data_IF_676181527030
#
_entry.id   IF_676181527030
#
_cell.length_a   1.000
_cell.length_b   1.000
_cell.length_c   1.000
_cell.angle_alpha   90.00
_cell.angle_beta   90.00
_cell.angle_gamma   90.00
#
_symmetry.space_group_name_H-M   'P 1'
#
loop_
_entity.id
_entity.type
_entity.pdbx_description
1 polymer ?
#
# COMPACT_ATOMS: atom_id res chain seq x y z
N UNK A 1 -12.30 -4.61 -30.84
CA UNK A 1 -12.85 -3.71 -29.70
C UNK A 1 -13.70 -5.06 -28.63
N UNK A 2 -14.93 -4.87 -29.63
CA UNK A 2 -15.69 -5.88 -28.81
C UNK A 2 -15.86 -6.92 -28.28
N UNK A 3 -15.25 -7.84 -29.04
CA UNK A 3 -14.69 -8.95 -28.63
C UNK A 3 -13.70 -9.03 -26.86
N UNK A 4 -13.06 -7.96 -26.59
CA UNK A 4 -12.57 -7.10 -25.66
C UNK A 4 -13.09 -6.66 -24.68
N UNK A 5 -14.28 -6.05 -25.35
CA UNK A 5 -15.14 -5.52 -24.02
C UNK A 5 -15.68 -6.65 -23.45
N UNK A 6 -16.37 -7.98 -24.25
CA UNK A 6 -17.15 -8.57 -23.88
C UNK A 6 -16.31 -9.26 -22.92
N UNK A 7 -15.07 -9.68 -23.36
CA UNK A 7 -13.94 -10.55 -22.20
C UNK A 7 -13.71 -9.67 -20.73
N UNK A 8 -13.90 -8.52 -20.87
CA UNK A 8 -13.54 -7.66 -19.66
C UNK A 8 -15.12 -7.39 -18.85
N UNK A 9 -15.97 -7.54 -19.46
CA UNK A 9 -17.45 -7.77 -18.77
C UNK A 9 -17.93 -9.19 -19.08
N UNK A 10 -17.88 -10.07 -18.05
CA UNK A 10 -18.49 -11.40 -18.52
C UNK A 10 -20.01 -11.20 -18.09
N UNK A 11 -20.45 -10.43 -16.77
CA UNK A 11 -21.39 -10.26 -16.01
C UNK A 11 -22.44 -9.37 -16.99
N UNK A 12 -21.74 -9.47 -18.17
CA UNK A 12 -23.00 -9.13 -19.38
C UNK A 12 -23.82 -10.12 -19.50
N UNK A 13 -22.88 -11.33 -19.78
CA UNK A 13 -23.61 -12.84 -20.48
C UNK A 13 -23.82 -13.68 -19.19
N UNK A 14 -23.20 -13.60 -18.32
CA UNK A 14 -22.67 -15.27 -17.69
C UNK A 14 -24.16 -14.25 -15.87
N UNK A 15 -24.47 -15.15 -15.08
CA UNK A 15 -24.99 -14.94 -14.19
C UNK A 15 -24.24 -14.67 -13.04
N UNK A 16 -24.39 -13.27 -12.16
CA UNK A 16 -23.93 -12.84 -11.08
C UNK A 16 -23.34 -13.80 -9.96
N UNK A 17 -23.80 -14.82 -9.93
CA UNK A 17 -23.18 -15.70 -8.91
C UNK A 17 -22.00 -16.50 -9.40
N UNK A 18 -21.60 -16.41 -10.53
CA UNK A 18 -20.55 -17.21 -11.14
C UNK A 18 -19.51 -16.04 -11.40
N UNK A 19 -19.42 -15.30 -11.64
CA UNK A 19 -18.64 -14.02 -11.69
C UNK A 19 -17.37 -13.75 -10.27
N UNK A 20 -16.58 -12.97 -10.78
CA UNK A 20 -15.48 -12.82 -9.32
C UNK A 20 -15.40 -13.51 -8.71
N UNK A 21 -15.58 -15.00 -7.91
CA UNK A 21 -15.53 -15.44 -7.26
C UNK A 21 -14.06 -16.53 -6.55
N UNK A 22 -12.62 -16.26 -7.29
CA UNK A 22 -11.49 -16.22 -7.31
C UNK A 22 -10.70 -15.16 -6.59
N UNK A 23 -11.87 -13.81 -6.16
CA UNK A 23 -10.63 -12.72 -5.34
C UNK A 23 -10.84 -12.69 -4.04
N UNK A 24 -9.81 -12.75 -3.52
CA UNK A 24 -10.43 -13.04 -1.45
C UNK A 24 -10.63 -11.67 -1.44
N UNK A 25 -11.19 -11.57 -0.16
CA UNK A 25 -11.61 -10.72 0.59
C UNK A 25 -10.75 -9.40 0.98
N UNK A 26 -11.01 -8.17 1.00
CA UNK A 26 -10.24 -6.98 1.30
C UNK A 26 -10.92 -6.31 2.01
N UNK A 27 -10.33 -5.71 3.33
CA UNK A 27 -10.72 -4.92 4.38
C UNK A 27 -10.94 -3.57 3.77
N UNK A 28 -10.53 -3.31 3.01
CA UNK A 28 -10.88 -1.64 1.98
C UNK A 28 -12.25 -2.01 1.12
N UNK A 29 -12.91 -2.63 1.19
CA UNK A 29 -13.82 -3.03 0.00
C UNK A 29 -14.98 -2.29 0.47
N UNK A 30 -15.10 -2.77 2.07
CA UNK A 30 -16.40 -2.11 2.77
C UNK A 30 -16.10 -0.73 2.15
N UNK A 31 -15.27 0.40 2.21
CA UNK A 31 -14.50 1.29 2.07
C UNK A 31 -14.81 1.75 0.65
N UNK A 32 -14.41 1.37 0.12
CA UNK A 32 -14.81 1.13 -1.29
C UNK A 32 -15.89 1.56 -1.80
N UNK A 33 -16.62 0.29 -1.44
CA UNK A 33 -18.21 0.21 -1.42
C UNK A 33 -18.93 1.55 -0.83
N UNK A 34 -18.30 2.26 0.11
CA UNK A 34 -19.38 3.48 1.06
C UNK A 34 -18.69 4.63 0.15
N UNK A 35 -17.60 4.77 -0.62
CA UNK A 35 -17.25 5.10 -1.74
C UNK A 35 -18.48 5.65 -3.41
N UNK A 36 -19.01 4.77 -3.31
CA UNK A 36 -19.95 4.61 -4.86
C UNK A 36 -20.96 5.55 -4.00
N UNK A 37 -21.47 5.92 -2.87
CA UNK A 37 -23.07 6.64 -2.94
C UNK A 37 -22.84 8.01 -2.90
N UNK A 38 -21.30 8.53 -2.81
CA UNK A 38 -21.63 9.96 -3.50
C UNK A 38 -20.74 10.00 -5.01
N UNK A 39 -20.89 11.56 -5.40
CA UNK A 39 -20.77 11.56 -6.59
C UNK A 39 -19.65 11.58 -7.03
N UNK A 40 -18.15 11.83 -6.40
CA UNK A 40 -16.88 12.17 -6.48
C UNK A 40 -16.42 11.00 -7.11
N UNK A 41 -15.18 10.98 -7.87
CA UNK A 41 -14.40 9.95 -9.15
C UNK A 41 -14.01 9.28 -7.59
N UNK A 42 -13.59 8.17 -7.69
CA UNK A 42 -12.85 6.78 -6.91
C UNK A 42 -11.72 6.67 -7.79
N UNK A 43 -10.59 6.67 -7.23
CA UNK A 43 -9.40 6.51 -7.51
C UNK A 43 -8.84 5.33 -6.77
N UNK A 44 -8.71 4.33 -6.65
CA UNK A 44 -7.98 3.25 -6.09
C UNK A 44 -6.52 3.16 -6.45
N UNK A 45 -5.67 3.72 -6.01
CA UNK A 45 -4.30 3.90 -5.89
C UNK A 45 -3.21 2.79 -5.49
N UNK A 46 -1.81 2.30 -6.01
CA UNK A 46 -1.24 1.63 -4.99
C UNK A 46 -0.49 0.98 -6.26
N UNK A 47 0.65 0.20 -5.44
CA UNK A 47 1.71 -0.23 -6.23
C UNK A 47 1.33 -1.84 -7.37
N UNK A 48 1.90 -1.36 -8.32
CA UNK A 48 1.68 -2.59 -9.35
C UNK A 48 1.61 -3.94 -8.37
N UNK A 49 1.11 -4.83 -8.50
CA UNK A 49 0.00 -6.00 -7.99
C UNK A 49 0.12 -6.91 -6.60
N UNK A 50 -0.50 -5.28 -6.47
CA UNK A 50 -0.83 -5.34 -4.92
C UNK A 50 -2.60 -5.53 -4.88
N UNK A 51 -3.57 -6.03 -5.80
CA UNK A 51 -4.75 -6.12 -5.93
C UNK A 51 -5.90 -5.06 -6.33
N UNK A 52 -4.93 -3.85 -7.35
CA UNK A 52 -6.24 -2.97 -7.22
C UNK A 52 -7.26 -3.48 -8.49
N UNK A 53 -6.97 -3.83 -9.62
CA UNK A 53 -7.78 -4.65 -10.24
C UNK A 53 -8.84 -5.69 -9.49
N UNK A 54 -8.31 -6.53 -8.74
CA UNK A 54 -9.07 -7.42 -7.74
C UNK A 54 -10.50 -6.79 -6.60
N UNK A 55 -9.42 -5.56 -6.70
CA UNK A 55 -10.51 -5.28 -5.69
C UNK A 55 -11.85 -4.60 -6.40
N UNK A 56 -11.48 -3.87 -7.95
CA UNK A 56 -12.52 -3.46 -8.81
C UNK A 56 -13.55 -4.53 -9.05
N UNK A 57 -12.97 -5.69 -8.87
CA UNK A 57 -13.82 -7.01 -9.52
C UNK A 57 -14.59 -7.29 -8.22
N UNK A 58 -14.41 -7.32 -6.85
CA UNK A 58 -15.17 -7.60 -5.86
C UNK A 58 -16.29 -5.97 -5.94
N UNK A 59 -15.74 -5.52 -6.18
CA UNK A 59 -16.64 -3.74 -5.90
C UNK A 59 -17.65 -4.25 -6.97
N UNK A 60 -17.40 -4.82 -7.95
CA UNK A 60 -18.66 -5.04 -9.17
C UNK A 60 -19.51 -6.15 -8.68
N UNK A 61 -18.82 -7.38 -8.24
CA UNK A 61 -19.16 -8.54 -7.20
C UNK A 61 -20.60 -7.91 -6.39
N UNK A 62 -19.94 -7.06 -5.76
CA UNK A 62 -21.13 -6.41 -5.29
C UNK A 62 -22.42 -5.57 -5.35
N UNK A 63 -21.73 -4.82 -6.48
CA UNK A 63 -22.87 -3.99 -7.66
C UNK A 63 -24.39 -4.77 -7.89
N UNK A 64 -23.84 -6.79 -8.73
CA UNK A 64 -24.13 -7.28 -9.40
C UNK A 64 -25.94 -7.57 -8.71
N UNK A 65 -25.35 -7.76 -7.51
CA UNK A 65 -26.75 -7.65 -6.26
C UNK A 65 -27.81 -6.65 -6.45
N UNK A 66 -27.80 -5.21 -6.85
CA UNK A 66 -28.31 -4.71 -6.63
C UNK A 66 -28.58 -3.74 -8.07
N UNK A 67 -27.72 -3.38 -8.79
CA UNK A 67 -27.56 -2.91 -9.98
C UNK A 67 -27.69 -4.15 -11.62
N UNK A 68 -28.17 -3.61 -11.96
CA UNK A 68 -28.35 -3.99 -13.81
C UNK A 68 -26.81 -4.39 -14.44
N UNK A 69 -26.86 -5.68 -14.32
CA UNK A 69 -25.45 -5.57 -15.11
C UNK A 69 -24.88 -5.01 -16.29
N UNK A 70 -25.59 -4.65 -17.25
CA UNK A 70 -25.75 -3.78 -18.67
C UNK A 70 -24.50 -2.41 -17.79
N UNK A 71 -25.18 -2.27 -16.87
CA UNK A 71 -25.06 -0.15 -15.91
C UNK A 71 -23.95 -0.17 -15.06
N UNK A 72 -22.93 -1.76 -15.09
CA UNK A 72 -21.45 -1.56 -14.81
C UNK A 72 -20.52 -2.16 -16.44
N UNK A 73 -19.82 -1.18 -16.15
CA UNK A 73 -18.40 -1.13 -17.17
C UNK A 73 -17.29 -1.36 -16.75
N UNK A 74 -16.73 -2.31 -17.46
CA UNK A 74 -15.29 -2.73 -16.72
C UNK A 74 -14.31 -2.42 -18.03
N UNK A 75 -12.91 -1.73 -17.64
CA UNK A 75 -12.03 -2.04 -18.73
C UNK A 75 -10.59 -1.83 -18.50
N UNK A 76 -9.76 -3.00 -18.69
CA UNK A 76 -8.04 -2.84 -18.83
C UNK A 76 -7.82 -2.08 -19.93
N UNK A 77 -6.92 -1.10 -19.80
CA UNK A 77 -6.24 0.14 -20.45
C UNK A 77 -5.01 -0.84 -20.54
N UNK A 78 -4.36 -1.84 -20.02
CA UNK A 78 -2.95 -2.27 -19.97
C UNK A 78 -3.11 -3.57 -21.06
N UNK A 79 -4.24 -3.65 -21.58
CA UNK A 79 -4.54 -5.06 -22.36
C UNK A 79 -3.56 -4.12 -23.67
N UNK A 80 -2.99 -5.25 -24.62
CA UNK A 80 -2.02 -4.66 -25.84
C UNK A 80 -2.66 -4.21 -27.03
N UNK A 81 -4.39 -4.61 -27.09
CA UNK A 81 -5.43 -4.11 -28.21
C UNK A 81 -5.13 -2.54 -27.97
N UNK A 82 -5.54 -1.81 -27.14
CA UNK A 82 -5.37 -0.93 -26.53
C UNK A 82 -4.27 0.26 -26.78
N UNK A 83 -3.00 -0.61 -26.47
CA UNK A 83 -1.39 0.31 -26.19
C UNK A 83 -1.37 1.32 -27.53
N UNK A 84 -1.72 0.74 -28.87
CA UNK A 84 -1.24 1.23 -30.25
C UNK A 84 -2.39 3.28 -29.89
N UNK A 85 -3.07 3.26 -29.49
CA UNK A 85 -4.68 4.04 -29.00
C UNK A 85 -4.25 5.21 -28.02
N UNK A 86 -3.35 4.96 -27.34
CA UNK A 86 -2.70 5.44 -25.78
C UNK A 86 -2.73 7.10 -26.14
N UNK A 87 -1.99 7.39 -27.12
CA UNK A 87 -2.15 8.99 -27.26
C UNK A 87 -3.30 9.40 -28.48
N UNK A 88 -4.47 8.52 -28.81
CA UNK A 88 -5.82 9.38 -29.52
C UNK A 88 -6.79 9.71 -28.24
N UNK A 89 -6.77 11.01 -28.18
CA UNK A 89 -7.29 11.91 -27.18
C UNK A 89 -9.06 11.83 -27.03
N UNK A 90 -9.87 11.23 -28.21
CA UNK A 90 -11.07 10.42 -28.66
C UNK A 90 -11.11 9.27 -28.57
N UNK A 91 -9.87 8.04 -28.26
CA UNK A 91 -10.37 6.93 -27.81
C UNK A 91 -11.16 6.38 -26.56
N UNK A 92 -11.04 6.79 -25.51
CA UNK A 92 -12.02 6.72 -24.36
C UNK A 92 -13.32 7.12 -25.05
N UNK A 93 -13.30 8.11 -25.39
CA UNK A 93 -15.05 8.37 -26.40
C UNK A 93 -15.69 6.98 -26.82
N UNK A 94 -14.41 6.28 -28.07
CA UNK A 94 -15.31 5.81 -29.00
C UNK A 94 -14.91 4.58 -27.98
N UNK A 95 -14.30 4.39 -26.76
CA UNK A 95 -14.90 3.21 -26.21
C UNK A 95 -15.98 2.63 -25.54
N UNK A 96 -16.52 4.42 -24.54
CA UNK A 96 -17.92 4.60 -24.37
C UNK A 96 -18.88 4.49 -24.85
N UNK A 97 -18.83 4.68 -26.37
CA UNK A 97 -19.93 4.88 -27.44
C UNK A 97 -19.67 3.19 -28.05
N UNK A 98 -18.60 2.38 -28.13
CA UNK A 98 -19.23 0.91 -28.06
C UNK A 98 -19.44 0.14 -26.75
N UNK A 99 -19.22 0.76 -25.39
CA UNK A 99 -20.32 -0.17 -24.38
C UNK A 99 -21.78 0.48 -24.78
N UNK A 100 -21.84 1.85 -24.87
CA UNK A 100 -23.41 1.75 -25.29
C UNK A 100 -24.27 0.65 -26.13
N UNK A 101 -23.59 0.97 -27.18
CA UNK A 101 -24.22 -0.43 -28.41
C UNK A 101 -24.06 -1.17 -27.85
N UNK A 102 -23.21 -1.93 -27.51
CA UNK A 102 -23.28 -3.68 -27.00
C UNK A 102 -24.01 -4.39 -25.38
N UNK A 103 -23.89 -2.86 -24.63
CA UNK A 103 -24.43 -3.48 -23.14
C UNK A 103 -25.95 -2.94 -23.34
N UNK A 104 -26.30 -1.73 -23.77
CA UNK A 104 -27.44 -1.23 -23.98
C UNK A 104 -27.81 -1.00 -22.62
N UNK A 105 -26.88 -0.02 -22.23
CA UNK A 105 -27.28 0.34 -20.57
C UNK A 105 -28.35 0.92 -20.47
N UNK A 106 -29.66 0.94 -19.02
CA UNK A 106 -30.31 1.84 -19.22
C UNK A 106 -30.05 3.08 -18.44
N UNK A 107 -30.38 3.92 -19.72
CA UNK A 107 -29.37 5.27 -19.46
C UNK A 107 -30.40 6.29 -17.99
N UNK A 108 -30.50 5.90 -18.20
CA UNK A 108 -31.41 6.73 -16.71
C UNK A 108 -31.45 6.33 -15.62
N UNK A 109 -30.81 5.52 -15.23
CA UNK A 109 -30.49 4.53 -14.11
C UNK A 109 -28.63 5.07 -14.04
N UNK A 110 -28.09 5.18 -12.53
CA UNK A 110 -26.36 5.51 -12.84
C UNK A 110 -25.70 4.20 -13.13
N UNK A 111 -24.80 4.63 -14.05
CA UNK A 111 -24.26 3.73 -14.69
C UNK A 111 -22.46 3.26 -13.76
N UNK A 112 -22.40 2.43 -13.71
CA UNK A 112 -21.09 2.32 -12.58
C UNK A 112 -19.71 1.81 -13.65
N UNK A 113 -18.51 3.00 -14.06
CA UNK A 113 -17.38 3.00 -14.90
C UNK A 113 -15.78 2.54 -14.26
N UNK A 114 -15.91 1.55 -14.53
CA UNK A 114 -14.56 1.26 -14.09
C UNK A 114 -13.30 1.17 -14.91
N UNK A 115 -12.33 1.87 -14.72
CA UNK A 115 -11.23 2.01 -15.94
C UNK A 115 -9.62 1.83 -14.65
N UNK A 116 -9.44 0.49 -15.54
CA UNK A 116 -8.37 0.19 -14.55
C UNK A 116 -6.67 0.65 -15.64
N UNK A 117 -6.37 0.04 -14.78
CA UNK A 117 -4.54 1.51 -15.49
C UNK A 117 -4.72 2.38 -16.13
N UNK A 118 -5.43 3.71 -15.69
CA UNK A 118 -6.29 4.76 -16.22
C UNK A 118 -4.79 5.55 -17.00
N UNK A 119 -3.81 5.86 -16.04
CA UNK A 119 -2.84 6.70 -16.69
C UNK A 119 -2.17 6.19 -17.77
N UNK A 120 -2.07 5.03 -18.56
CA UNK A 120 -1.86 4.88 -20.02
C UNK A 120 -2.10 5.20 -20.98
N UNK A 121 -3.53 6.16 -20.78
CA UNK A 121 -4.54 7.02 -21.86
C UNK A 121 -3.35 8.59 -21.99
N UNK A 122 -3.03 9.31 -22.63
CA UNK A 122 -2.59 10.18 -22.33
C UNK A 122 -3.98 11.09 -22.75
N UNK A 123 -4.41 12.57 -22.13
CA UNK A 123 -5.59 13.07 -21.87
C UNK A 123 -6.90 12.50 -21.34
N UNK A 124 -6.56 11.48 -20.21
CA UNK A 124 -8.08 11.07 -19.49
C UNK A 124 -8.47 11.48 -19.24
N UNK A 125 -8.09 12.80 -18.34
CA UNK A 125 -9.15 13.39 -17.77
C UNK A 125 -9.75 14.41 -18.17
N UNK A 126 -9.63 14.84 -19.42
CA UNK A 126 -10.57 15.17 -20.06
C UNK A 126 -11.76 14.15 -20.78
N UNK A 127 -11.53 13.49 -20.78
CA UNK A 127 -12.76 11.96 -20.69
C UNK A 127 -13.63 12.60 -19.80
N UNK A 128 -12.87 11.97 -18.59
CA UNK A 128 -13.43 11.54 -17.29
C UNK A 128 -14.50 12.86 -16.76
N UNK A 129 -13.75 14.32 -16.99
CA UNK A 129 -14.45 15.32 -16.78
C UNK A 129 -15.58 15.34 -17.47
N UNK A 130 -15.70 15.36 -18.84
CA UNK A 130 -16.30 15.87 -19.76
C UNK A 130 -17.68 14.67 -19.00
N UNK A 131 -17.64 13.61 -19.07
CA UNK A 131 -18.61 12.41 -18.49
C UNK A 131 -18.75 13.05 -17.29
N UNK A 132 -18.13 13.39 -16.25
CA UNK A 132 -18.80 13.32 -14.53
C UNK A 132 -19.85 14.86 -14.68
N UNK A 133 -19.32 15.37 -15.73
CA UNK A 133 -20.13 17.03 -15.79
C UNK A 133 -21.68 16.56 -16.62
N UNK A 134 -21.57 15.90 -17.15
CA UNK A 134 -22.74 15.65 -18.37
C UNK A 134 -23.36 14.40 -18.44
N UNK A 135 -23.11 13.77 -17.12
CA UNK A 135 -24.07 12.00 -17.34
C UNK A 135 -23.96 11.80 -16.07
N UNK A 136 -25.04 10.82 -15.80
CA UNK A 136 -25.21 10.14 -14.23
C UNK A 136 -24.03 8.65 -14.36
N UNK A 137 -22.76 9.01 -14.35
CA UNK A 137 -21.94 8.00 -14.58
C UNK A 137 -21.08 8.14 -13.00
N UNK A 138 -20.82 6.97 -12.57
CA UNK A 138 -19.89 7.14 -11.44
C UNK A 138 -18.96 6.30 -11.71
N UNK A 139 -17.67 7.01 -11.61
CA UNK A 139 -16.16 6.60 -12.36
C UNK A 139 -15.68 6.18 -11.07
N UNK A 140 -14.90 4.51 -11.40
CA UNK A 140 -14.39 4.42 -10.55
C UNK A 140 -13.05 3.64 -11.35
N UNK A 141 -11.90 4.53 -11.07
CA UNK A 141 -10.28 4.89 -11.58
C UNK A 141 -8.85 3.85 -11.35
N UNK A 142 -8.49 3.03 -11.36
CA UNK A 142 -7.03 2.51 -11.18
C UNK A 142 -5.76 2.91 -11.81
N UNK A 143 -5.01 3.56 -10.95
CA UNK A 143 -3.52 3.38 -11.00
C UNK A 143 -2.64 3.45 -10.09
N UNK A 144 -1.02 2.84 -10.72
CA UNK A 144 0.26 2.32 -10.10
C UNK A 144 0.67 3.44 -9.52
N UNK A 145 0.63 4.51 -9.13
CA UNK A 145 1.14 5.72 -9.00
C UNK A 145 0.64 6.81 -8.21
N UNK A 146 1.03 7.51 -6.90
CA UNK A 146 0.31 8.60 -6.49
C UNK A 146 0.04 9.47 -7.14
N UNK A 147 0.88 10.04 -8.12
CA UNK A 147 0.86 11.33 -8.88
C UNK A 147 -0.03 11.20 -9.93
N UNK A 148 -0.73 10.11 -10.41
CA UNK A 148 -1.85 9.85 -10.85
C UNK A 148 -2.92 10.50 -10.28
N UNK A 149 -3.24 11.75 -9.52
CA UNK A 149 -3.71 12.65 -9.03
C UNK A 149 -3.25 14.43 -8.92
N UNK A 150 -1.81 14.32 -8.91
CA UNK A 150 -0.96 15.35 -8.91
C UNK A 150 -0.61 16.16 -9.99
N UNK A 151 -0.76 15.06 -11.56
CA UNK A 151 -0.64 15.70 -12.78
C UNK A 151 -1.05 17.11 -12.65
N UNK A 152 -0.14 17.93 -13.92
CA UNK A 152 -0.95 19.23 -14.50
C UNK A 152 -2.54 19.45 -14.59
N UNK A 153 -2.62 17.84 -15.48
CA UNK A 153 -4.51 17.54 -15.64
C UNK A 153 -5.14 17.05 -14.73
N UNK A 154 -4.38 16.85 -13.31
CA UNK A 154 -5.07 16.47 -11.99
C UNK A 154 -6.43 17.80 -11.61
N UNK A 155 -5.29 19.10 -12.14
CA UNK A 155 -6.32 20.47 -11.80
C UNK A 155 -7.36 20.72 -12.37
N UNK A 156 -8.11 19.48 -13.45
CA UNK A 156 -9.24 19.36 -13.74
C UNK A 156 -10.56 18.55 -12.88
N UNK A 157 -9.75 17.67 -12.26
CA UNK A 157 -10.71 16.95 -11.51
C UNK A 157 -10.43 17.73 -9.67
N UNK A 158 -9.75 18.59 -9.50
CA UNK A 158 -9.56 18.81 -8.04
C UNK A 158 -10.47 19.15 -7.88
N UNK A 159 -10.08 18.61 -6.29
CA UNK A 159 -12.03 18.65 -5.26
C UNK A 159 -12.98 17.45 -6.38
N UNK A 160 -12.79 16.80 -6.72
CA UNK A 160 -13.55 15.61 -7.48
C UNK A 160 -13.64 14.05 -7.24
N UNK A 161 -12.20 13.89 -6.65
CA UNK A 161 -11.83 12.54 -6.45
C UNK A 161 -11.55 12.11 -4.64
N UNK A 162 -12.13 10.89 -4.41
CA UNK A 162 -11.27 10.77 -3.73
C UNK A 162 -10.36 9.38 -3.88
N UNK A 163 -9.68 9.71 -2.90
CA UNK A 163 -8.13 8.28 -2.94
C UNK A 163 -8.80 7.27 -1.89
N UNK A 164 -8.55 6.31 -2.43
CA UNK A 164 -8.00 4.88 -1.92
C UNK A 164 -7.09 4.35 -2.13
N UNK A 165 -6.44 4.51 -1.06
CA UNK A 165 -4.78 3.93 -1.21
C UNK A 165 -4.48 2.39 -0.77
N UNK A 166 -4.51 1.35 -1.52
CA UNK A 166 -4.37 0.10 -1.78
C UNK A 166 -2.71 -0.66 -1.44
N UNK A 167 -2.58 -1.39 -0.44
CA UNK A 167 -1.38 -1.64 0.03
C UNK A 167 -1.48 -3.11 -0.59
N UNK A 168 -0.71 -4.34 -0.48
CA UNK A 168 -0.47 -5.51 -0.50
C UNK A 168 -1.51 -6.10 1.24
N UNK A 169 -1.51 -7.39 1.17
CA UNK A 169 -2.31 -7.87 1.89
C UNK A 169 -2.06 -7.07 3.20
N UNK A 170 -2.61 -6.90 4.05
CA UNK A 170 -2.13 -7.32 6.07
C UNK A 170 -2.30 -8.27 6.26
N UNK A 171 -1.90 -8.21 7.38
CA UNK A 171 -1.60 -9.65 8.52
C UNK A 171 -2.87 -10.49 8.43
N UNK A 172 -4.17 -9.44 8.86
CA UNK A 172 -5.63 -10.15 8.84
C UNK A 172 -6.35 -10.45 7.75
N UNK A 173 -5.97 -9.86 6.53
CA UNK A 173 -6.10 -10.31 5.41
C UNK A 173 -5.57 -11.66 4.37
N UNK A 174 -4.30 -11.90 5.11
CA UNK A 174 -3.20 -12.93 5.00
C UNK A 174 -4.21 -14.19 5.85
N UNK A 175 -4.24 -14.08 7.10
CA UNK A 175 -5.00 -15.10 7.87
C UNK A 175 -6.47 -15.45 6.98
N UNK A 176 -6.90 -14.31 6.95
CA UNK A 176 -8.09 -15.01 6.05
C UNK A 176 -8.21 -15.91 4.97
N UNK A 177 -7.32 -15.34 4.26
CA UNK A 177 -6.90 -16.20 3.11
C UNK A 177 -6.41 -17.26 3.44
N UNK A 178 -5.45 -17.51 4.75
CA UNK A 178 -5.19 -18.89 5.10
C UNK A 178 -6.29 -19.63 5.74
N UNK A 179 -7.31 -19.32 5.72
CA UNK A 179 -8.57 -19.74 6.54
C UNK A 179 -8.33 -20.04 8.11
N UNK A 180 -7.55 -19.06 8.50
CA UNK A 180 -7.30 -18.99 10.50
C UNK A 180 -8.61 -18.08 10.64
N UNK A 181 -8.96 -18.84 12.14
CA UNK A 181 -9.58 -18.04 12.44
C UNK A 181 -9.36 -17.19 13.56
N UNK A 182 -9.80 -15.93 13.65
CA UNK A 182 -9.16 -15.02 14.59
C UNK A 182 -10.02 -13.83 15.22
N UNK A 183 -11.37 -14.10 14.86
CA UNK A 183 -12.50 -13.26 15.43
C UNK A 183 -12.58 -13.36 16.60
N UNK A 184 -11.95 -14.09 17.84
CA UNK A 184 -12.58 -13.94 19.37
C UNK A 184 -11.32 -14.19 20.20
N UNK A 185 -10.58 -13.59 21.36
CA UNK A 185 -9.83 -14.59 21.89
C UNK A 185 -9.34 -16.00 22.01
N UNK A 186 -11.43 -16.74 21.84
CA UNK A 186 -10.90 -17.99 22.11
C UNK A 186 -10.40 -18.68 20.76
N UNK A 187 -10.71 -18.13 19.64
CA UNK A 187 -10.40 -18.96 18.18
C UNK A 187 -8.51 -18.41 17.98
N UNK A 188 -8.29 -17.04 18.64
CA UNK A 188 -6.99 -17.03 18.59
C UNK A 188 -6.38 -18.13 19.39
N UNK A 189 -6.62 -18.52 20.31
CA UNK A 189 -5.83 -19.16 21.50
C UNK A 189 -5.59 -20.81 20.91
N UNK A 190 -7.70 -21.13 20.04
CA UNK A 190 -7.60 -22.21 19.09
C UNK A 190 -6.24 -22.70 18.28
N UNK A 191 -5.68 -21.54 17.65
CA UNK A 191 -5.33 -21.33 16.53
C UNK A 191 -3.60 -20.25 16.74
N UNK A 192 -3.29 -20.34 17.71
CA UNK A 192 -1.77 -19.81 18.33
C UNK A 192 -0.70 -20.51 17.57
N UNK A 193 -0.75 -21.96 17.33
CA UNK A 193 0.22 -22.21 16.44
C UNK A 193 0.48 -22.21 15.32
N UNK A 194 -0.89 -21.98 14.65
CA UNK A 194 -0.90 -21.60 13.11
C UNK A 194 -1.06 -19.98 12.67
N UNK A 195 -1.15 -19.28 14.10
CA UNK A 195 -1.00 -17.78 13.59
C UNK A 195 0.38 -17.47 13.82
N UNK A 196 1.13 -18.28 14.37
CA UNK A 196 2.78 -17.67 15.22
C UNK A 196 3.61 -18.32 13.81
N UNK A 197 3.11 -19.36 13.37
CA UNK A 197 3.65 -19.72 12.05
C UNK A 197 3.19 -18.82 10.72
N UNK A 198 2.13 -18.08 10.69
CA UNK A 198 1.49 -17.13 9.57
C UNK A 198 2.51 -15.93 10.05
N UNK A 199 2.40 -15.05 11.71
CA UNK A 199 3.58 -14.09 11.91
C UNK A 199 4.99 -15.09 11.14
N UNK A 200 5.54 -15.64 11.52
CA UNK A 200 6.81 -16.48 10.48
C UNK A 200 7.17 -15.69 8.94
N UNK A 201 6.03 -16.48 8.25
CA UNK A 201 5.88 -16.29 6.63
C UNK A 201 5.36 -14.91 6.65
N UNK A 202 4.18 -14.05 7.50
CA UNK A 202 4.40 -12.89 6.69
C UNK A 202 5.47 -11.82 6.91
N UNK A 203 6.02 -12.03 8.33
CA UNK A 203 7.62 -11.09 8.42
C UNK A 203 8.69 -11.34 7.56
N UNK A 204 8.71 -12.46 6.89
CA UNK A 204 9.60 -12.90 5.99
C UNK A 204 9.09 -12.53 4.29
N UNK A 205 7.80 -12.72 4.38
CA UNK A 205 7.52 -13.07 2.70
C UNK A 205 6.67 -11.64 2.27
N UNK A 206 6.24 -10.71 3.58
CA UNK A 206 5.36 -9.85 3.54
C UNK A 206 3.77 -10.22 2.74
N UNK A 207 3.06 -9.27 2.26
CA UNK A 207 1.69 -9.31 1.80
C UNK A 207 1.50 -9.27 0.12
N UNK A 208 2.19 -9.40 -0.27
CA UNK A 208 2.11 -9.64 -1.98
C UNK A 208 1.47 -11.02 -2.45
N UNK A 209 0.78 -11.16 -2.78
CA UNK A 209 -0.46 -12.53 -3.10
C UNK A 209 0.39 -13.44 -3.67
N UNK A 210 0.80 -13.37 -4.92
CA UNK A 210 1.61 -13.82 -5.51
C UNK A 210 3.14 -14.71 -5.26
N UNK A 211 3.25 -14.24 -4.04
CA UNK A 211 4.55 -14.55 -3.51
C UNK A 211 4.25 -15.08 -2.17
N UNK A 212 2.77 -15.00 -1.01
CA UNK A 212 2.89 -15.69 -0.60
C UNK A 212 1.88 -17.40 -0.70
N UNK A 213 1.20 -17.04 -1.92
CA UNK A 213 0.45 -18.17 -2.53
C UNK A 213 1.48 -19.20 -3.70
N UNK A 214 3.21 -18.95 -2.99
CA UNK A 214 3.63 -19.64 -4.04
C UNK A 214 4.34 -20.50 -2.94
N UNK A 215 4.77 -21.59 -3.06
CA UNK A 215 5.27 -22.53 -2.12
C UNK A 215 6.83 -22.75 -1.83
N UNK A 216 7.36 -22.12 -2.97
CA UNK A 216 9.12 -22.36 -3.31
C UNK A 216 9.31 -21.17 -2.90
N UNK A 217 10.77 -21.09 -1.67
CA UNK A 217 10.83 -20.23 -1.59
C UNK A 217 12.07 -19.39 -2.19
N UNK A 218 12.48 -19.70 -3.49
CA UNK A 218 13.47 -19.40 -4.50
C UNK A 218 12.32 -18.91 -5.40
N UNK A 219 11.42 -19.15 -5.50
CA UNK A 219 10.87 -18.58 -6.55
C UNK A 219 9.75 -17.49 -5.93
N UNK A 220 9.21 -17.39 -4.91
CA UNK A 220 8.93 -16.29 -3.64
C UNK A 220 10.16 -15.26 -4.30
N UNK A 221 11.32 -14.95 -3.76
CA UNK A 221 12.42 -14.25 -4.56
C UNK A 221 12.49 -13.71 -5.34
N UNK A 222 12.33 -15.06 -6.46
CA UNK A 222 12.02 -13.94 -8.13
C UNK A 222 11.21 -13.22 -8.49
N UNK A 223 9.91 -13.86 -8.05
CA UNK A 223 8.55 -12.85 -8.18
C UNK A 223 8.63 -11.57 -7.09
N UNK A 224 9.86 -11.63 -5.79
CA UNK A 224 9.52 -10.04 -5.51
C UNK A 224 10.23 -9.30 -6.40
N UNK A 225 11.49 -10.08 -6.66
CA UNK A 225 12.37 -9.18 -7.33
C UNK A 225 12.10 -8.87 -9.11
N UNK A 226 10.91 -9.75 -9.42
CA UNK A 226 10.65 -9.27 -11.01
C UNK A 226 9.14 -8.34 -10.58
N UNK A 227 8.69 -8.13 -9.38
CA UNK A 227 7.82 -7.13 -8.49
C UNK A 227 8.17 -5.68 -8.89
N UNK A 228 9.55 -6.10 -8.34
CA UNK A 228 10.55 -4.77 -7.88
C UNK A 228 11.18 -4.25 -9.42
N UNK A 229 11.75 -5.13 -10.07
CA UNK A 229 11.75 -4.31 -11.28
C UNK A 229 10.98 -3.69 -12.59
N UNK A 230 9.94 -4.72 -12.47
CA UNK A 230 8.71 -4.22 -13.10
C UNK A 230 7.80 -2.71 -12.92
N UNK A 231 8.19 -2.37 -11.44
CA UNK A 231 7.77 -0.72 -11.22
C UNK A 231 8.89 0.00 -11.42
N UNK A 232 10.15 -0.43 -11.30
CA UNK A 232 11.18 0.96 -11.75
C UNK A 232 11.46 0.47 -12.84
N UNK A 233 11.29 -1.22 -13.96
CA UNK A 233 11.50 -0.78 -15.12
C UNK A 233 10.57 0.20 -16.16
N UNK A 234 9.27 -0.57 -15.86
CA UNK A 234 7.80 -0.15 -16.88
C UNK A 234 7.00 0.86 -16.22
N UNK A 235 6.98 1.24 -14.72
CA UNK A 235 6.96 2.75 -14.34
C UNK A 235 7.45 3.55 -14.02
N UNK A 236 8.55 3.35 -13.46
CA UNK A 236 9.26 4.36 -12.86
C UNK A 236 10.13 5.26 -14.40
N UNK A 237 11.00 4.19 -14.59
CA UNK A 237 11.75 4.93 -15.53
C UNK A 237 11.07 5.19 -16.78
N UNK A 238 10.19 5.01 -17.39
CA UNK A 238 9.14 5.56 -18.96
C UNK A 238 8.60 7.00 -18.46
N UNK A 239 7.74 6.63 -17.45
CA UNK A 239 7.65 8.03 -16.96
C UNK A 239 8.24 9.46 -16.53
N UNK A 240 9.21 8.99 -15.82
CA UNK A 240 10.24 10.09 -15.47
C UNK A 240 11.26 9.94 -16.26
N UNK A 241 11.15 9.40 -17.78
CA UNK A 241 12.46 9.51 -18.90
C UNK A 241 13.88 9.22 -18.33
N UNK A 242 14.17 8.65 -17.03
CA UNK A 242 15.22 8.23 -16.72
C UNK A 242 16.40 7.77 -17.58
N UNK A 243 17.59 8.29 -17.59
CA UNK A 243 18.24 7.58 -19.12
C UNK A 243 19.44 6.44 -18.26
N UNK A 244 19.49 6.70 -17.17
CA UNK A 244 19.88 5.91 -16.01
C UNK A 244 19.43 4.80 -15.44
N UNK A 245 18.61 3.75 -15.87
CA UNK A 245 18.28 2.88 -14.92
C UNK A 245 18.95 1.82 -14.79
N UNK A 246 20.31 1.64 -14.53
CA UNK A 246 21.07 0.82 -13.87
C UNK A 246 21.25 1.66 -12.41
N UNK A 247 21.66 3.04 -12.36
CA UNK A 247 21.57 4.02 -11.16
C UNK A 247 20.60 3.37 -10.33
N UNK A 248 19.69 3.45 -10.91
CA UNK A 248 17.93 3.36 -9.88
C UNK A 248 17.77 2.20 -9.64
N UNK A 249 18.11 1.07 -10.07
CA UNK A 249 17.94 -0.30 -9.65
C UNK A 249 19.06 -0.05 -8.40
N UNK A 250 19.96 0.06 -8.79
CA UNK A 250 21.46 0.17 -7.22
C UNK A 250 20.89 0.59 -6.65
N UNK A 251 20.06 2.03 -7.14
CA UNK A 251 19.94 2.73 -5.82
C UNK A 251 19.01 2.17 -4.71
N UNK A 252 18.01 1.48 -5.36
CA UNK A 252 16.60 0.43 -4.63
C UNK A 252 17.22 -0.59 -4.05
N UNK A 253 18.25 -1.43 -4.40
CA UNK A 253 18.94 -2.40 -3.68
C UNK A 253 19.85 -2.01 -2.64
N UNK A 254 20.29 -1.05 -2.69
CA UNK A 254 20.76 -0.09 -1.42
C UNK A 254 20.14 0.33 -0.93
N UNK A 255 19.00 1.05 -1.04
CA UNK A 255 18.28 1.17 0.05
C UNK A 255 17.17 0.54 0.72
N UNK A 256 16.59 -0.80 -0.06
CA UNK A 256 16.22 -1.62 0.81
C UNK A 256 17.03 -2.79 1.56
N UNK A 257 18.86 -2.83 1.17
CA UNK A 257 19.57 -3.28 2.31
C UNK A 257 20.30 -2.17 3.65
N UNK A 258 19.50 -0.71 3.63
CA UNK A 258 19.61 -0.34 4.34
C UNK A 258 18.30 0.46 5.07
N UNK A 259 17.21 -0.24 5.38
CA UNK A 259 15.42 0.01 5.46
C UNK A 259 15.24 0.41 6.72
N UNK A 260 14.85 0.92 7.52
CA UNK A 260 14.52 1.89 8.84
C UNK A 260 15.88 2.70 9.10
N UNK A 261 16.16 2.61 8.10
CA UNK A 261 17.68 3.51 9.03
C UNK A 261 17.29 5.45 8.17
N UNK A 262 17.63 6.00 9.19
CA UNK A 262 18.00 7.21 8.60
C UNK A 262 18.24 7.66 6.71
N UNK A 263 17.72 8.39 6.09
CA UNK A 263 17.91 8.61 4.52
C UNK A 263 19.55 9.44 4.87
N UNK A 264 20.62 9.48 4.28
CA UNK A 264 21.30 10.09 3.88
C UNK A 264 21.72 10.28 2.72
N UNK A 265 21.19 11.43 2.00
CA UNK A 265 21.29 11.51 0.48
C UNK A 265 22.98 11.76 0.03
N UNK A 266 23.72 12.58 0.70
CA UNK A 266 24.86 13.08 0.62
C UNK A 266 26.00 11.56 0.59
N UNK A 267 25.70 10.38 1.51
CA UNK A 267 26.34 9.46 1.77
C UNK A 267 25.96 8.56 0.41
N UNK A 268 24.43 8.16 0.12
CA UNK A 268 24.07 7.72 -1.09
C UNK A 268 24.24 7.80 -2.18
N UNK A 269 24.44 9.27 -2.48
CA UNK A 269 25.25 9.98 -4.24
C UNK A 269 26.53 9.26 -4.01
N UNK A 270 27.36 9.45 -2.93
CA UNK A 270 28.50 8.82 -3.01
C UNK A 270 28.59 7.39 -3.31
N UNK A 271 27.81 6.58 -2.96
CA UNK A 271 28.04 4.89 -3.01
C UNK A 271 27.32 4.69 -4.27
N UNK A 272 26.64 5.19 -4.97
CA UNK A 272 25.75 4.86 -6.03
C UNK A 272 26.75 5.90 -7.09
N UNK A 273 27.55 6.64 -7.14
CA UNK A 273 28.48 7.07 -7.91
C UNK A 273 27.32 8.39 -8.56
N UNK A 274 26.23 8.71 -8.32
CA UNK A 274 25.48 9.76 -8.93
C UNK A 274 25.17 10.93 -7.81
N UNK A 275 24.45 12.58 -8.58
CA UNK A 275 24.52 13.67 -8.04
C UNK A 275 23.27 13.45 -6.95
N UNK A 276 23.52 14.61 -5.64
CA UNK A 276 22.90 14.58 -4.64
C UNK A 276 21.08 14.61 -4.89
N UNK A 277 21.44 15.25 -5.99
CA UNK A 277 19.97 15.85 -6.82
C UNK A 277 18.89 14.67 -7.34
N UNK A 278 19.52 13.65 -8.18
CA UNK A 278 19.40 12.80 -8.82
C UNK A 278 18.59 11.68 -8.05
N UNK A 279 19.51 11.28 -6.73
CA UNK A 279 19.35 10.54 -5.56
C UNK A 279 17.91 11.32 -4.89
N UNK A 280 17.87 12.53 -4.54
CA UNK A 280 16.64 13.15 -4.07
C UNK A 280 15.41 12.57 -4.86
N UNK A 281 15.83 12.77 -6.08
CA UNK A 281 14.60 12.75 -7.39
C UNK A 281 14.43 10.98 -7.05
N UNK A 282 15.12 10.07 -7.11
CA UNK A 282 14.61 8.60 -7.15
C UNK A 282 14.37 8.02 -6.28
N UNK A 283 14.35 8.71 -4.83
CA UNK A 283 14.00 8.42 -3.32
C UNK A 283 12.44 8.87 -3.63
N UNK A 284 11.95 10.10 -4.35
CA UNK A 284 10.85 10.67 -4.82
C UNK A 284 9.97 9.53 -5.82
N UNK A 285 10.54 9.39 -6.71
CA UNK A 285 10.06 8.40 -7.32
C UNK A 285 9.73 6.84 -6.85
N UNK A 286 10.43 6.59 -5.74
CA UNK A 286 10.13 5.25 -5.28
C UNK A 286 9.26 5.67 -4.50
N UNK A 287 8.61 6.72 -3.79
CA UNK A 287 7.35 7.12 -3.20
C UNK A 287 6.26 7.36 -3.83
N UNK A 288 6.74 7.86 -4.58
CA UNK A 288 5.19 7.99 -5.99
C UNK A 288 4.61 6.57 -6.21
N UNK A 289 5.60 5.14 -6.41
CA UNK A 289 5.02 4.43 -7.02
C UNK A 289 4.94 3.36 -5.84
N UNK A 290 4.83 3.75 -4.76
CA UNK A 290 4.63 3.08 -3.47
C UNK A 290 5.94 1.85 -3.49
N UNK A 291 7.12 2.02 -3.71
CA UNK A 291 7.80 1.24 -3.35
C UNK A 291 8.42 1.05 -1.72
N UNK A 292 9.25 2.59 -1.26
CA UNK A 292 9.09 2.90 -0.05
C UNK A 292 8.37 4.17 0.74
N UNK A 293 8.31 4.29 1.80
CA UNK A 293 7.84 5.69 2.12
C UNK A 293 8.65 6.17 3.03
N UNK A 294 9.08 7.23 3.84
CA UNK A 294 9.55 7.91 4.54
C UNK A 294 9.01 8.81 5.49
N UNK A 295 9.18 8.97 7.19
CA UNK A 295 8.53 9.52 8.09
C UNK A 295 9.70 10.53 8.56
N UNK A 296 9.71 11.43 9.00
CA UNK A 296 9.99 12.76 9.74
C UNK A 296 10.38 12.56 11.05
N UNK A 297 11.65 13.06 11.14
CA UNK A 297 12.17 13.12 12.91
C UNK A 297 10.57 14.13 13.85
N UNK A 298 10.19 13.40 14.45
CA UNK A 298 8.60 14.94 15.18
C UNK A 298 9.83 15.82 15.45
N UNK A 299 9.01 17.43 15.41
CA UNK A 299 8.69 18.63 16.22
C UNK A 299 7.38 19.25 16.05
N UNK A 300 7.61 20.04 17.46
CA UNK A 300 6.25 20.72 17.53
C UNK A 300 6.13 21.57 16.28
N UNK A 301 6.91 22.17 15.48
CA UNK A 301 7.10 22.98 14.56
C UNK A 301 7.17 22.39 13.69
N UNK A 302 5.76 23.00 12.34
CA UNK A 302 6.04 21.69 10.98
C UNK A 302 7.30 21.88 10.51
N UNK A 303 7.30 23.55 10.16
CA UNK A 303 9.30 23.65 9.90
C UNK A 303 10.36 23.18 9.59
N UNK A 304 10.18 22.72 10.98
CA UNK A 304 11.28 21.91 11.69
C UNK A 304 11.47 20.54 11.06
N UNK A 305 9.79 19.86 11.33
CA UNK A 305 9.68 18.69 11.09
C UNK A 305 9.81 18.54 9.37
N UNK A 306 9.67 18.95 8.65
CA UNK A 306 9.88 19.06 7.10
C UNK A 306 11.18 18.85 6.69
N UNK A 307 11.93 19.96 7.64
CA UNK A 307 13.59 19.69 7.23
C UNK A 307 13.79 19.01 8.02
N UNK A 308 13.63 17.86 9.03
CA UNK A 308 14.47 17.39 9.58
C UNK A 308 14.47 15.67 9.02
N UNK A 309 15.78 15.51 9.35
CA UNK A 309 16.13 14.22 8.99
C UNK A 309 15.12 12.80 8.74
N UNK A 310 15.12 11.93 7.41
CA UNK A 310 13.60 11.02 6.93
C UNK A 310 14.18 10.02 7.50
N UNK A 311 13.30 8.54 8.51
CA UNK A 311 13.64 7.58 8.06
C UNK A 311 12.84 6.55 7.26
N UNK A 312 13.34 5.39 6.53
CA UNK A 312 12.77 5.14 4.96
C UNK A 312 12.61 3.66 5.85
N UNK A 313 11.28 3.48 5.06
CA UNK A 313 10.60 2.04 5.35
C UNK A 313 10.13 1.57 3.55
N UNK A 314 10.23 0.27 4.15
CA UNK A 314 9.89 -0.45 2.53
C UNK A 314 8.02 -0.31 2.84
N UNK A 315 7.38 -0.36 1.71
CA UNK A 315 5.81 -0.77 1.44
C UNK A 315 5.67 -2.07 1.83
N UNK A 316 6.33 -2.97 1.78
CA UNK A 316 5.78 -4.32 2.01
C UNK A 316 7.50 -5.26 2.82
N UNK A 317 7.30 -6.01 3.41
CA UNK A 317 8.63 -6.93 4.47
C UNK A 317 9.32 -7.45 3.54
N UNK A 318 8.38 -8.44 2.10
CA UNK A 318 8.59 -9.31 1.38
C UNK A 318 10.42 -8.49 0.36
N UNK A 319 10.01 -7.41 0.26
CA UNK A 319 11.36 -6.33 -0.69
C UNK A 319 12.72 -6.80 0.22
N UNK A 320 12.72 -7.00 1.61
CA UNK A 320 13.56 -6.92 2.63
C UNK A 320 14.67 -8.10 2.14
N UNK A 321 14.19 -9.15 1.67
CA UNK A 321 14.72 -10.12 0.45
C UNK A 321 15.62 -10.24 -0.27
N UNK A 322 15.43 -9.06 -1.15
CA UNK A 322 16.19 -8.34 -2.08
C UNK A 322 17.14 -7.82 -1.66
N UNK A 323 17.47 -7.88 -0.65
CA UNK A 323 18.97 -6.70 0.17
C UNK A 323 20.33 -7.70 -0.09
N UNK A 324 21.77 -6.99 -0.68
CA UNK A 324 22.68 -7.34 -0.11
C UNK A 324 23.40 -7.95 0.78
N UNK A 325 22.82 -7.67 1.58
CA UNK A 325 22.94 -8.18 2.75
C UNK A 325 21.65 -9.06 3.32
N UNK A 326 21.57 -10.60 3.12
CA UNK A 326 20.39 -11.52 3.92
C UNK A 326 19.96 -10.85 5.20
N UNK A 327 19.58 -10.37 5.28
CA UNK A 327 19.05 -9.87 6.68
C UNK A 327 18.56 -10.76 7.32
N UNK A 328 19.50 -11.10 8.29
CA UNK A 328 19.10 -12.54 9.13
C UNK A 328 18.85 -11.15 10.42
N UNK A 329 18.90 -9.98 10.47
CA UNK A 329 18.33 -9.25 11.71
C UNK A 329 16.86 -8.73 11.06
N UNK A 330 16.63 -9.77 12.13
CA UNK A 330 14.86 -9.56 12.66
C UNK A 330 14.83 -8.62 12.99
N UNK A 331 15.16 -7.88 13.57
CA UNK A 331 15.14 -6.07 14.25
C UNK A 331 14.37 -5.84 13.37
N UNK A 332 15.11 -5.41 11.81
CA UNK A 332 14.65 -4.55 10.91
C UNK A 332 13.72 -4.98 10.09
N UNK A 333 13.36 -6.49 9.92
CA UNK A 333 11.84 -7.12 9.67
C UNK A 333 10.66 -6.84 10.57
N UNK A 334 10.97 -6.71 11.59
CA UNK A 334 9.68 -6.77 12.65
C UNK A 334 9.59 -5.13 12.98
N UNK A 335 10.51 -4.20 12.99
CA UNK A 335 9.84 -2.82 13.04
C UNK A 335 9.57 -2.34 11.53
N UNK A 336 9.72 -3.11 10.20
CA UNK A 336 9.08 -2.72 9.04
C UNK A 336 7.69 -2.94 8.93
N UNK A 337 7.65 -4.52 9.73
CA UNK A 337 5.96 -5.10 9.93
C UNK A 337 5.19 -4.13 10.63
N UNK A 338 6.17 -3.72 11.55
CA UNK A 338 5.03 -2.98 12.28
C UNK A 338 4.84 -1.48 11.82
N UNK A 339 5.64 -0.65 11.30
CA UNK A 339 5.95 0.02 10.01
C UNK A 339 4.39 0.13 9.07
N UNK A 340 4.40 -0.92 8.89
CA UNK A 340 3.64 -1.58 6.91
C UNK A 340 2.24 -1.49 8.11
N UNK A 341 1.81 -2.54 9.09
CA UNK A 341 0.97 -2.74 10.00
C UNK A 341 -0.23 -0.62 10.84
N UNK A 342 0.99 0.17 11.02
CA UNK A 342 0.31 1.30 11.39
C UNK A 342 -0.39 2.02 10.07
N UNK A 343 0.24 1.63 9.10
CA UNK A 343 -0.10 2.05 7.30
C UNK A 343 -1.29 3.59 7.78
N UNK A 344 -1.23 4.55 8.46
CA UNK A 344 -1.58 5.93 8.27
C UNK A 344 -1.23 7.17 8.22
N UNK A 345 -1.49 8.31 8.01
CA UNK A 345 -0.51 9.53 7.79
C UNK A 345 -0.35 10.05 9.39
N UNK A 346 0.44 10.79 9.46
CA UNK A 346 1.20 11.39 10.54
C UNK A 346 2.14 10.36 11.38
N UNK A 347 2.64 9.46 10.97
CA UNK A 347 3.71 8.54 11.28
C UNK A 347 5.39 9.18 11.76
N UNK A 348 5.50 9.49 12.74
CA UNK A 348 6.35 10.26 12.86
C UNK A 348 7.70 9.48 13.81
N UNK A 349 9.30 9.48 13.69
CA UNK A 349 9.98 8.94 14.99
C UNK A 349 10.53 10.16 15.26
N UNK A 350 10.61 9.40 16.19
CA UNK A 350 11.99 10.71 17.60
C UNK A 350 12.97 10.51 17.55
N UNK A 351 14.20 11.10 17.45
CA UNK A 351 15.43 11.05 18.04
C UNK A 351 15.92 12.50 18.09
N UNK A 352 16.38 12.46 19.59
CA UNK A 352 16.78 13.40 20.52
C UNK A 352 17.72 12.87 21.83
N UNK A 353 19.19 12.19 21.42
CA UNK A 353 20.20 11.49 22.29
C UNK A 353 19.43 10.51 22.86
N UNK A 354 17.69 10.15 22.62
CA UNK A 354 17.58 8.83 22.74
C UNK A 354 16.64 8.92 21.36
N UNK A 355 16.02 7.51 20.95
CA UNK A 355 15.14 6.98 19.53
C UNK A 355 14.20 6.52 20.51
N UNK A 356 12.69 6.79 19.41
CA UNK A 356 11.53 6.18 19.32
C UNK A 356 11.18 6.02 18.27
N UNK A 357 10.56 4.71 17.71
CA UNK A 357 10.80 4.45 16.43
C UNK A 357 9.59 4.67 15.60
N UNK A 358 8.81 5.21 16.71
CA UNK A 358 7.20 5.46 16.07
C UNK A 358 6.33 6.42 16.73
N UNK A 359 6.13 7.13 16.55
CA UNK A 359 4.91 8.63 17.52
C UNK A 359 3.64 9.10 16.27
N UNK A 360 2.88 8.33 16.74
CA UNK A 360 1.46 8.56 15.55
C UNK A 360 0.24 8.33 17.00
N UNK A 361 -0.73 9.41 16.87
CA UNK A 361 -1.85 9.71 17.43
C UNK A 361 -2.01 9.82 18.68
N UNK A 362 -0.40 10.55 18.85
CA UNK A 362 0.09 10.83 20.65
C UNK A 362 0.56 9.42 21.44
N UNK A 363 0.86 8.65 20.86
CA UNK A 363 1.51 7.12 20.98
C UNK A 363 3.09 7.11 20.75
N UNK A 364 3.29 6.64 22.02
CA UNK A 364 4.88 6.34 22.10
C UNK A 364 4.98 4.90 21.27
N UNK A 365 5.65 4.39 20.39
CA UNK A 365 5.74 2.26 20.15
C UNK A 365 7.04 2.34 19.83
N UNK A 366 7.65 2.23 20.78
CA UNK A 366 9.05 1.19 20.11
C UNK A 366 8.98 0.04 19.62
N UNK A 367 9.59 -0.85 18.92
CA UNK A 367 9.99 -2.28 18.12
C UNK A 367 11.45 -2.90 19.04
N UNK A 368 11.27 -4.07 19.69
CA UNK A 368 12.56 -5.08 19.62
C UNK A 368 12.09 -6.23 19.35
N UNK A 369 13.13 -6.81 18.86
CA UNK A 369 12.80 -8.62 18.52
C UNK A 369 13.01 -9.27 19.60
N UNK A 370 13.65 -8.80 20.30
CA UNK A 370 14.20 -9.63 21.82
C UNK A 370 14.13 -8.42 22.85
N UNK A 371 13.65 -8.77 23.99
CA UNK A 371 13.62 -8.41 25.56
C UNK A 371 14.26 -8.91 26.58
N UNK A 372 14.68 -9.75 26.24
CA UNK A 372 15.34 -10.94 26.84
C UNK A 372 16.84 -10.48 27.78
N UNK A 373 17.44 -9.69 27.47
CA UNK A 373 18.51 -9.11 27.93
C UNK A 373 18.21 -7.88 28.60
N UNK A 374 18.44 -7.91 29.61
CA UNK A 374 18.69 -6.78 30.55
C UNK A 374 19.07 -5.40 30.24
N UNK A 375 20.16 -5.20 29.40
CA UNK A 375 20.69 -4.11 28.97
C UNK A 375 19.52 -3.77 27.72
N UNK A 376 19.21 -4.36 26.74
CA UNK A 376 18.13 -4.42 25.57
C UNK A 376 16.99 -3.85 26.06
N UNK A 377 16.36 -4.18 27.08
CA UNK A 377 14.94 -3.86 27.79
C UNK A 377 15.04 -2.48 28.53
N UNK A 378 16.19 -2.29 29.38
CA UNK A 378 16.49 -1.16 30.28
C UNK A 378 16.47 -0.04 28.76
N UNK A 379 17.43 -0.27 27.80
CA UNK A 379 17.51 0.66 26.90
C UNK A 379 16.43 1.23 26.07
N UNK A 380 15.62 -0.24 25.77
CA UNK A 380 14.01 0.29 25.15
C UNK A 380 13.54 1.48 25.46
N UNK A 381 13.01 0.66 27.49
CA UNK A 381 12.29 1.23 27.97
C UNK A 381 12.69 3.29 28.40
N UNK A 382 14.27 2.90 28.86
CA UNK A 382 14.31 4.66 28.65
C UNK A 382 14.37 5.72 27.81
N UNK A 383 14.36 4.76 26.44
CA UNK A 383 13.69 5.85 25.39
C UNK A 383 12.37 5.89 25.49
N UNK A 384 11.44 4.86 25.68
CA UNK A 384 10.16 5.36 25.83
C UNK A 384 10.15 6.79 26.68
N UNK A 385 10.22 6.07 28.03
CA UNK A 385 10.46 7.01 29.62
C UNK A 385 10.79 8.49 28.85
N UNK A 386 12.06 8.49 28.36
CA UNK A 386 12.44 9.87 27.89
C UNK A 386 11.45 10.69 27.37
N UNK A 387 11.04 10.06 26.60
CA UNK A 387 9.93 10.50 25.49
C UNK A 387 8.74 10.93 26.04
N UNK A 388 8.17 9.47 26.82
CA UNK A 388 6.89 10.32 27.67
C UNK A 388 7.04 11.15 28.39
N UNK A 389 7.75 11.44 29.21
CA UNK A 389 8.41 12.31 30.24
C UNK A 389 8.25 14.21 29.18
N UNK A 390 9.11 14.65 28.12
CA UNK A 390 9.11 15.18 26.98
C UNK A 390 7.72 15.55 26.45
N UNK A 391 7.02 14.21 26.45
CA UNK A 391 5.53 14.88 25.43
C UNK A 391 4.44 14.85 26.51
N UNK A 392 4.71 14.45 27.61
CA UNK A 392 3.69 15.02 28.47
C UNK A 392 2.44 13.33 28.57
N UNK A 393 3.33 12.06 27.88
CA UNK A 393 2.47 11.09 28.12
C UNK A 393 2.67 10.02 29.31
N UNK A 394 1.68 9.00 29.89
CA UNK A 394 1.39 8.49 31.04
C UNK A 394 1.96 6.67 30.30
N UNK A 395 1.98 6.69 29.33
CA UNK A 395 2.14 5.37 29.07
C UNK A 395 3.20 5.24 27.49
N UNK A 396 3.59 3.61 27.37
CA UNK A 396 4.22 4.11 25.99
C UNK A 396 4.21 2.40 25.66
N UNK A 397 4.61 2.28 24.17
CA UNK A 397 4.12 0.76 24.14
C UNK A 397 5.61 -0.05 23.23
N UNK A 398 6.04 -1.44 24.06
CA UNK A 398 7.26 -2.28 23.07
C UNK A 398 6.77 -3.28 22.61
N UNK A 399 6.53 -2.78 21.31
CA UNK A 399 6.38 -4.20 20.36
C UNK A 399 7.30 -5.21 20.19
N UNK A 400 7.04 -6.33 20.68
CA UNK A 400 8.00 -7.59 20.71
C UNK A 400 7.80 -8.74 19.77
N UNK A 401 8.67 -9.59 19.42
CA UNK A 401 8.21 -10.82 18.59
C UNK A 401 7.11 -11.64 19.24
N UNK A 402 7.45 -12.07 20.77
CA UNK A 402 6.87 -13.35 21.02
C UNK A 402 6.39 -12.47 22.74
N UNK A 403 6.65 -11.67 23.44
CA UNK A 403 6.36 -10.95 24.89
C UNK A 403 5.81 -10.32 25.18
N UNK A 404 4.51 -10.38 26.06
CA UNK A 404 3.49 -9.79 26.50
C UNK A 404 3.41 -9.38 27.99
N UNK A 405 3.71 -7.87 28.17
CA UNK A 405 3.38 -7.73 29.93
C UNK A 405 3.08 -6.55 29.74
N UNK A 406 2.37 -6.03 30.96
CA UNK A 406 2.38 -4.13 31.39
C UNK A 406 2.67 -4.08 32.83
N UNK A 407 3.85 -3.17 32.84
CA UNK A 407 4.59 -2.72 33.76
C UNK A 407 4.70 -1.33 34.15
N UNK A 408 4.75 -0.68 35.25
CA UNK A 408 5.35 0.65 35.79
C UNK A 408 6.78 0.33 35.30
N UNK A 409 6.95 1.56 34.60
CA UNK A 409 9.04 1.40 34.75
C UNK A 409 9.47 3.73 34.91
N UNK A 410 9.62 3.43 36.27
CA UNK A 410 9.80 5.27 36.49
C UNK A 410 8.57 6.32 36.74
N UNK A 411 7.59 5.92 36.65
CA UNK A 411 6.76 6.64 36.34
C UNK A 411 5.89 6.86 35.12
N UNK A 412 6.16 5.98 34.09
CA UNK A 412 5.19 5.64 33.18
C UNK A 412 4.31 4.11 33.18
N UNK A 413 3.43 3.90 32.65
CA UNK A 413 3.11 2.38 32.36
C UNK A 413 3.79 1.96 31.15
N UNK A 414 4.49 0.83 30.68
CA UNK A 414 4.97 0.37 29.44
C UNK A 414 4.36 -1.22 29.07
N UNK A 415 3.22 -0.80 27.85
CA UNK A 415 2.91 -2.29 27.30
C UNK A 415 3.78 -2.70 26.77
N UNK A 416 4.26 -3.92 26.63
CA UNK A 416 4.76 -4.73 26.00
C UNK A 416 4.07 -5.82 25.56
N UNK A 417 3.84 -5.42 23.96
CA UNK A 417 3.39 -6.25 23.20
C UNK A 417 3.44 -7.03 21.90
N UNK A 418 3.02 -8.77 22.45
CA UNK A 418 3.54 -9.54 20.91
C UNK A 418 3.29 -8.96 19.73
N UNK A 419 3.72 -9.03 18.94
CA UNK A 419 3.33 -8.40 17.35
C UNK A 419 2.31 -9.55 16.78
N UNK A 420 2.08 -10.13 17.16
CA UNK A 420 0.61 -11.06 16.75
C UNK A 420 -0.27 -10.32 17.43
N UNK A 421 -0.39 -9.78 18.47
CA UNK A 421 -1.58 -9.14 18.95
C UNK A 421 -1.63 -7.51 18.53
N UNK A 422 -0.95 -7.27 18.26
CA UNK A 422 -0.44 -5.78 17.39
C UNK A 422 -1.23 -5.97 15.85
N UNK A 423 -0.83 -7.09 15.23
CA UNK A 423 -1.13 -7.41 14.12
C UNK A 423 -3.03 -7.37 13.55
N UNK A 424 -3.34 -8.22 14.73
CA UNK A 424 -4.59 -8.71 14.52
C UNK A 424 -5.71 -7.51 15.44
N UNK A 425 -5.46 -6.78 16.56
CA UNK A 425 -5.97 -5.90 17.01
C UNK A 425 -6.68 -4.86 15.96
N UNK A 426 -7.87 -4.56 16.08
CA UNK A 426 -8.66 -3.07 15.83
C UNK A 426 -7.60 -1.89 16.17
N UNK A 427 -7.89 -1.40 15.40
CA UNK A 427 -6.78 0.09 15.14
C UNK A 427 -7.68 0.99 16.47
N UNK A 428 -8.32 0.09 17.39
CA UNK A 428 -9.13 1.17 18.76
C UNK A 428 -7.75 0.56 19.70
N UNK A 429 -7.21 -0.47 19.60
CA UNK A 429 -6.07 -0.50 20.86
C UNK A 429 -5.00 0.13 20.25
N UNK A 430 -4.38 0.85 19.16
CA UNK A 430 -3.50 1.69 18.34
C UNK A 430 -4.10 3.30 19.02
#
# INVERSE_FOLDING_TARGET
MDSVLLEDNPHWIKDSNEVYNEYSHREKLDMALSYLSVREIVAIIGARRVGKSSLTKLMIKSLLQKVNSKNIFFINLEKTAFIPYKNDPNYLHKIYDTYLKLANPNEDEKIYFFIDEIQIFNSWEVFVKSKYESSHIKFIITGSNASLLASTYATLLTGRVLKLELSSFNFREFLSYKQIEYSSALSIAQNKIEIDRAVDEYLKWGGYYSVFSTPNEQLKRELLKNIAEDIILKDIVPRYSIKNSEAIRDLFFYVVSNATTTLNISKLAKKIGIDAKSVKEYIGYFQDNFLIKTIPNYHNKLTQQIKSSKKLYLSDNGFLNLGVKRTKDQSIMLENMVFTALNQEGVSYLLEGKECDFYVDGRLIQVSFEVEEESTKKREFEGLRYFANRLHKERGVLVTYDTSEELEYQGIVIEVLEIEKFLISERSIL
#
